data_IF_805115726060
#
_entry.id   IF_805115726060
#
_cell.length_a   1.000
_cell.length_b   1.000
_cell.length_c   1.000
_cell.angle_alpha   90.00
_cell.angle_beta   90.00
_cell.angle_gamma   90.00
#
_symmetry.space_group_name_H-M   'P 1'
#
loop_
_entity.id
_entity.type
_entity.pdbx_description
1 polymer ?
#
# COMPACT_ATOMS: atom_id res chain seq x y z
N UNK A 1 16.00 5.66 12.19
CA UNK A 1 14.65 5.81 12.24
C UNK A 1 14.15 4.52 11.55
N UNK A 2 13.24 3.75 12.41
CA UNK A 2 12.63 2.32 11.72
C UNK A 2 11.88 2.55 11.02
N UNK A 3 12.13 2.32 9.30
CA UNK A 3 11.37 1.76 8.37
C UNK A 3 10.42 0.66 9.17
N UNK A 4 9.30 0.78 9.27
CA UNK A 4 8.36 -0.40 9.95
C UNK A 4 8.02 -1.03 8.36
N UNK A 5 8.65 -2.07 7.86
CA UNK A 5 7.82 -3.24 6.97
C UNK A 5 6.86 -3.51 7.60
N UNK A 6 5.97 -3.55 6.94
CA UNK A 6 4.53 -3.94 7.72
C UNK A 6 5.06 -5.74 7.41
N UNK A 7 5.67 -6.32 8.09
CA UNK A 7 5.51 -8.10 7.41
C UNK A 7 3.67 -8.32 8.27
N UNK A 8 2.90 -8.18 7.91
CA UNK A 8 1.54 -8.98 8.29
C UNK A 8 1.34 -9.77 7.51
N UNK A 9 2.01 -11.20 8.03
CA UNK A 9 1.41 -12.66 7.68
C UNK A 9 0.18 -12.37 8.44
N UNK A 10 -0.70 -12.48 7.76
CA UNK A 10 -2.53 -13.01 8.15
C UNK A 10 -2.51 -14.00 8.12
N UNK A 11 -2.58 -14.69 9.55
CA UNK A 11 -3.58 -15.51 10.49
C UNK A 11 -4.50 -15.57 10.78
N UNK A 12 -5.64 -16.99 11.23
CA UNK A 12 -6.74 -16.83 11.61
C UNK A 12 -7.18 -15.98 12.81
N UNK A 13 -6.54 -14.83 13.21
CA UNK A 13 -6.54 -14.41 14.70
C UNK A 13 -7.17 -13.11 14.85
N UNK A 14 -6.61 -12.58 13.57
CA UNK A 14 -7.39 -10.73 13.59
C UNK A 14 -6.46 -9.82 13.90
N UNK A 15 -4.93 -9.79 14.31
CA UNK A 15 -4.47 -9.13 14.27
C UNK A 15 -4.02 -7.73 13.18
N UNK A 16 -5.04 -6.62 13.07
CA UNK A 16 -5.01 -5.79 12.31
C UNK A 16 -4.76 -4.31 12.76
N UNK A 17 -4.24 -4.53 14.07
CA UNK A 17 -3.80 -2.80 14.91
C UNK A 17 -2.45 -2.21 14.32
N UNK A 18 -1.79 -3.23 13.53
CA UNK A 18 -0.66 -2.15 13.32
C UNK A 18 -0.60 -1.08 11.76
N UNK A 19 -1.97 -1.87 10.90
CA UNK A 19 -2.42 -1.82 9.62
C UNK A 19 -2.87 0.05 9.96
N UNK A 20 -4.12 -0.15 11.11
CA UNK A 20 -5.40 1.26 11.43
C UNK A 20 -3.94 2.69 11.16
N UNK A 21 -3.17 2.57 12.24
CA UNK A 21 -2.60 3.72 12.46
C UNK A 21 -1.35 4.31 11.09
N UNK A 22 -1.30 3.78 10.21
CA UNK A 22 -0.33 4.20 9.57
C UNK A 22 -1.02 4.69 7.63
N UNK A 23 -2.44 4.03 7.79
CA UNK A 23 -3.46 3.83 6.68
C UNK A 23 -4.47 4.81 6.53
N UNK A 24 -4.93 5.44 5.05
CA UNK A 24 -6.03 6.12 5.04
C UNK A 24 -7.48 5.29 5.26
N UNK A 25 -7.28 4.05 5.59
CA UNK A 25 -8.47 3.21 6.40
C UNK A 25 -7.90 1.79 5.46
N UNK A 26 -8.44 0.36 6.17
CA UNK A 26 -8.58 -0.60 5.80
C UNK A 26 -10.36 -1.10 6.32
N UNK A 27 -10.87 -1.13 5.04
CA UNK A 27 -12.56 -1.56 5.09
C UNK A 27 -12.06 -2.74 5.48
N UNK A 28 -13.43 -3.65 5.90
CA UNK A 28 -14.29 -4.84 6.24
C UNK A 28 -13.61 -5.69 5.07
N UNK A 29 -13.38 -7.17 5.33
CA UNK A 29 -13.48 -8.42 4.70
C UNK A 29 -12.30 -8.26 3.32
N UNK A 30 -11.17 -7.22 3.87
CA UNK A 30 -10.22 -6.53 2.96
C UNK A 30 -9.33 -8.39 3.35
N UNK A 31 -9.04 -9.18 2.11
CA UNK A 31 -7.77 -9.93 2.35
C UNK A 31 -6.59 -9.45 2.12
N UNK A 32 -5.52 -9.89 2.48
CA UNK A 32 -4.00 -9.86 2.32
C UNK A 32 -3.22 -10.73 2.30
N UNK A 33 -2.76 -11.08 1.25
CA UNK A 33 -1.84 -12.47 1.34
C UNK A 33 -0.03 -12.23 1.81
N UNK A 34 0.39 -13.51 1.73
CA UNK A 34 1.83 -13.19 1.93
C UNK A 34 2.79 -12.38 1.38
N UNK A 35 3.18 -11.73 1.96
CA UNK A 35 4.84 -10.94 1.28
C UNK A 35 3.95 -9.49 1.00
N UNK A 36 2.63 -9.08 0.95
CA UNK A 36 2.61 -7.70 0.60
C UNK A 36 3.07 -6.48 1.45
N UNK A 37 3.88 -5.66 0.49
CA UNK A 37 4.14 -4.35 1.20
C UNK A 37 3.31 -3.65 1.18
N UNK A 38 2.88 -2.58 2.11
CA UNK A 38 2.14 -1.22 1.65
C UNK A 38 3.06 -0.09 2.29
N UNK A 39 3.24 0.86 1.35
CA UNK A 39 4.21 1.73 1.73
C UNK A 39 3.25 3.20 1.75
N UNK A 40 3.06 4.16 2.66
CA UNK A 40 3.09 5.44 2.84
C UNK A 40 4.15 6.73 3.04
N UNK A 41 4.85 6.00 3.50
CA UNK A 41 5.84 6.92 3.21
C UNK A 41 6.39 7.11 1.84
N UNK A 42 7.52 8.31 1.33
CA UNK A 42 7.50 8.63 0.33
C UNK A 42 8.98 10.07 0.76
N UNK A 43 9.63 10.07 -0.26
CA UNK A 43 10.43 11.22 -0.09
C UNK A 43 11.15 11.93 -1.76
N UNK A 44 11.21 13.41 -1.62
CA UNK A 44 11.26 13.69 -2.79
C UNK A 44 12.46 13.15 -3.50
N UNK A 45 11.73 12.98 -4.99
CA UNK A 45 13.53 12.36 -5.95
C UNK A 45 14.46 13.71 -6.31
N UNK A 46 14.23 14.56 -5.82
CA UNK A 46 15.43 15.77 -5.76
C UNK A 46 15.85 15.65 -4.69
N UNK A 47 17.31 15.00 -4.54
CA UNK A 47 18.58 14.93 -3.75
C UNK A 47 18.28 15.88 -2.54
N UNK A 48 18.40 17.38 -2.81
CA UNK A 48 18.43 18.75 -2.47
C UNK A 48 16.99 18.43 -1.60
N UNK A 49 15.91 18.60 -2.26
CA UNK A 49 14.89 18.62 -1.33
C UNK A 49 14.27 17.88 0.26
N UNK A 50 14.87 16.36 -0.19
CA UNK A 50 14.88 15.39 0.92
C UNK A 50 16.00 15.51 1.36
N UNK A 51 16.44 16.73 1.74
CA UNK A 51 18.17 16.19 3.07
C UNK A 51 17.43 17.28 3.79
N UNK A 52 17.64 16.99 5.51
CA UNK A 52 17.34 18.56 6.51
C UNK A 52 18.29 19.45 6.04
N UNK A 53 18.02 20.68 6.28
CA UNK A 53 18.90 22.09 6.44
C UNK A 53 19.34 21.33 7.63
N UNK A 54 20.70 21.52 7.90
CA UNK A 54 21.38 21.84 8.95
C UNK A 54 22.68 20.39 9.13
N UNK A 55 22.40 19.74 8.33
CA UNK A 55 23.46 18.92 8.27
C UNK A 55 23.76 17.22 9.07
N UNK A 56 22.65 16.52 8.62
CA UNK A 56 22.26 15.02 9.48
C UNK A 56 22.05 14.50 9.05
N UNK A 57 21.73 13.28 8.94
CA UNK A 57 21.59 11.68 8.39
C UNK A 57 20.13 11.79 8.08
N UNK A 58 19.14 12.67 8.32
CA UNK A 58 17.92 12.87 8.54
C UNK A 58 17.10 13.23 7.15
N UNK A 59 15.82 12.81 6.82
CA UNK A 59 15.28 13.15 5.33
C UNK A 59 14.02 13.60 5.99
N UNK A 60 14.23 14.74 5.00
CA UNK A 60 12.21 15.27 4.36
C UNK A 60 11.62 14.10 4.06
N UNK A 61 10.61 13.61 5.12
CA UNK A 61 9.52 12.28 4.51
C UNK A 61 8.00 12.95 4.33
N UNK A 62 7.41 12.40 3.28
CA UNK A 62 5.99 12.78 3.10
C UNK A 62 5.33 11.64 3.15
N UNK A 63 4.13 11.33 4.41
CA UNK A 63 3.28 10.68 4.51
C UNK A 63 2.32 11.00 3.59
N UNK A 64 2.07 9.58 2.49
CA UNK A 64 0.24 9.75 1.66
C UNK A 64 -0.08 8.56 2.02
N UNK A 65 -1.18 8.83 2.78
CA UNK A 65 -2.34 7.55 3.21
C UNK A 65 -2.48 6.35 2.17
N UNK A 66 -2.85 5.23 2.32
CA UNK A 66 -3.28 4.04 1.37
C UNK A 66 -4.28 4.04 1.96
N UNK A 67 -5.13 3.59 1.03
CA UNK A 67 -6.71 3.25 1.33
C UNK A 67 -7.34 2.05 1.28
N UNK A 68 -7.80 1.00 1.61
CA UNK A 68 -8.22 -0.14 0.25
C UNK A 68 -9.77 -0.68 1.54
N UNK A 69 -10.36 -0.35 0.19
CA UNK A 69 -12.06 -0.28 0.49
C UNK A 69 -12.35 -2.15 1.04
N UNK A 70 -13.29 -2.02 1.45
CA UNK A 70 -14.44 -3.32 1.99
C UNK A 70 -14.11 -4.46 0.74
N UNK A 71 -14.50 -5.82 1.12
CA UNK A 71 -14.24 -6.85 0.44
C UNK A 71 -12.99 -6.73 -0.30
N UNK A 72 -11.65 -5.96 -0.96
CA UNK A 72 -10.43 -6.01 -1.37
C UNK A 72 -9.84 -7.04 -1.08
N UNK A 73 -9.55 -7.61 -2.46
CA UNK A 73 -8.09 -8.99 -2.46
C UNK A 73 -7.00 -8.29 -2.48
N UNK A 74 -6.03 -8.67 -1.98
CA UNK A 74 -5.01 -8.33 -2.29
C UNK A 74 -3.60 -9.48 -2.72
N UNK A 75 -2.97 -9.86 -3.53
CA UNK A 75 -2.81 -10.83 -3.74
C UNK A 75 -1.13 -10.82 -3.81
N UNK A 76 -0.75 -11.84 -3.07
CA UNK A 76 1.07 -12.42 -2.40
C UNK A 76 1.89 -11.36 -3.07
N UNK A 77 3.09 -10.71 -2.34
CA UNK A 77 4.26 -10.39 -2.92
C UNK A 77 3.43 -8.98 -3.71
N UNK A 78 2.24 -8.12 -3.57
CA UNK A 78 1.62 -7.18 -4.47
C UNK A 78 2.36 -5.92 -3.06
N UNK A 79 2.70 -5.43 -4.16
CA UNK A 79 3.86 -3.71 -3.86
C UNK A 79 2.43 -2.37 -3.86
N UNK A 80 1.91 -1.80 -2.60
CA UNK A 80 1.02 -0.75 -3.03
C UNK A 80 1.74 0.55 -2.11
N UNK A 81 1.76 1.42 -3.63
CA UNK A 81 2.55 2.59 -3.18
C UNK A 81 2.09 3.92 -2.59
N UNK A 82 2.92 4.98 -1.82
CA UNK A 82 2.05 5.90 -0.92
C UNK A 82 0.93 6.67 -2.21
N UNK A 83 -0.08 6.86 -1.32
CA UNK A 83 -1.11 7.81 -1.98
C UNK A 83 -2.35 6.97 -2.56
N UNK A 84 -2.15 5.89 -2.58
CA UNK A 84 -2.94 5.04 -3.55
C UNK A 84 -4.19 4.37 -2.86
N UNK A 85 -5.96 4.30 -3.71
CA UNK A 85 -6.50 3.77 -3.06
C UNK A 85 -6.64 2.77 -3.88
N UNK A 86 -7.52 1.25 -3.37
CA UNK A 86 -7.74 0.09 -4.20
C UNK A 86 -9.31 0.14 -3.75
N UNK A 87 -9.72 0.37 -4.73
CA UNK A 87 -11.45 -0.04 -4.94
C UNK A 87 -12.16 -1.65 -4.41
N UNK A 88 -13.17 -1.00 -3.94
CA UNK A 88 -14.06 -1.67 -3.04
C UNK A 88 -14.18 -3.31 -3.96
N UNK A 89 -14.32 -4.30 -2.98
CA UNK A 89 -14.95 -5.80 -4.05
C UNK A 89 -13.34 -5.65 -5.11
N UNK A 90 -12.38 -5.34 -5.36
CA UNK A 90 -11.17 -5.28 -6.48
C UNK A 90 -10.15 -6.54 -6.11
N UNK A 91 -9.62 -7.12 -7.13
CA UNK A 91 -8.82 -7.77 -6.92
C UNK A 91 -7.66 -7.40 -7.13
N UNK A 92 -6.45 -7.57 -7.03
CA UNK A 92 -4.46 -7.15 -7.16
C UNK A 92 -3.94 -8.54 -7.45
N UNK A 93 -3.87 -8.86 -8.43
CA UNK A 93 -2.92 -10.07 -8.44
C UNK A 93 -1.81 -10.36 -7.85
N UNK A 94 -0.78 -11.25 -7.62
CA UNK A 94 -0.11 -11.51 -6.70
C UNK A 94 1.26 -10.65 -7.92
N UNK A 95 2.32 -10.09 -6.98
CA UNK A 95 3.27 -9.68 -7.37
C UNK A 95 3.01 -8.07 -7.79
N UNK A 96 1.91 -7.32 -8.41
CA UNK A 96 1.44 -6.42 -8.97
C UNK A 96 2.27 -5.41 -8.19
N UNK A 97 2.72 -4.27 -8.59
CA UNK A 97 3.05 -2.86 -8.77
C UNK A 97 2.37 -1.80 -8.49
N UNK A 98 1.30 -1.36 -7.78
CA UNK A 98 0.20 -0.42 -7.75
C UNK A 98 0.60 0.78 -7.44
N UNK A 99 1.13 1.88 -8.65
CA UNK A 99 1.30 3.00 -8.79
C UNK A 99 0.28 4.00 -8.80
N UNK A 100 -1.24 4.00 -8.78
CA UNK A 100 -2.18 4.65 -9.48
C UNK A 100 -3.19 4.22 -8.41
N UNK A 101 -4.66 4.88 -8.06
CA UNK A 101 -6.00 4.09 -7.82
C UNK A 101 -6.28 3.37 -8.69
N UNK A 102 -7.10 2.01 -7.97
CA UNK A 102 -7.63 1.24 -8.83
C UNK A 102 -8.70 1.23 -8.46
N UNK A 103 -9.98 1.23 -9.55
CA UNK A 103 -11.25 1.65 -9.65
C UNK A 103 -11.70 0.15 -8.80
N UNK A 104 -13.23 0.41 -8.02
CA UNK A 104 -14.01 -0.28 -7.00
C UNK A 104 -14.46 -1.62 -8.65
N UNK A 105 -14.95 -3.10 -8.19
CA UNK A 105 -15.46 -4.06 -9.09
C UNK A 105 -13.78 -4.86 -9.86
N UNK A 106 -13.12 -4.65 -9.61
CA UNK A 106 -12.24 -4.91 -11.41
C UNK A 106 -11.07 -6.36 -10.30
N UNK A 107 -10.56 -6.80 -11.72
CA UNK A 107 -9.50 -7.36 -11.59
C UNK A 107 -7.68 -6.38 -11.91
N UNK A 108 -6.88 -6.22 -11.55
CA UNK A 108 -5.94 -5.21 -11.88
C UNK A 108 -4.25 -5.79 -11.31
N UNK A 109 -3.51 -6.06 -12.67
CA UNK A 109 -2.52 -6.83 -12.31
C UNK A 109 -1.04 -5.91 -12.60
N UNK A 110 -0.36 -6.43 -12.87
CA UNK A 110 1.00 -6.27 -12.99
C UNK A 110 1.87 -5.10 -12.63
N UNK A 111 3.37 -4.43 -13.49
CA UNK A 111 4.08 -4.19 -12.65
C UNK A 111 4.49 -2.38 -13.96
N UNK A 112 3.61 -1.27 -14.40
CA UNK A 112 2.77 -1.05 -13.69
C UNK A 112 1.01 -1.69 -13.44
N UNK A 113 0.95 -1.61 -12.79
CA UNK A 113 -0.49 -2.58 -12.01
C UNK A 113 -1.62 -1.36 -12.90
N UNK A 114 -2.51 -2.71 -13.91
CA UNK A 114 -3.37 -1.91 -14.39
C UNK A 114 -5.06 -2.87 -14.50
N UNK A 115 -5.91 -2.56 -14.53
CA UNK A 115 -7.19 -2.74 -14.22
C UNK A 115 -6.99 -3.91 -16.12
N UNK A 116 -7.28 -5.17 -15.64
CA UNK A 116 -7.38 -6.11 -16.75
C UNK A 116 -9.01 -6.35 -17.71
N UNK A 117 -9.92 -6.19 -16.27
CA UNK A 117 -11.52 -6.86 -16.22
C UNK A 117 -12.26 -6.12 -15.47
N UNK A 118 -13.45 -6.01 -15.49
CA UNK A 118 -14.41 -5.14 -14.20
C UNK A 118 -14.98 -6.92 -14.06
N UNK A 119 -16.04 -6.81 -12.68
CA UNK A 119 -16.06 -7.92 -12.13
C UNK A 119 -18.39 -7.85 -11.52
#
# INVERSE_FOLDING_TARGET
>A
MRAFNAVGYADAAGKYAILKEMLGGVGRNVLIASNVQIYTATHSVIPEERRLSGGGDACITIAKPVTIKDNAWIGGGAIILPGVTIGEGTTIGAGSVVTKDIPDRCVAIGSHCRMIRTL
#
